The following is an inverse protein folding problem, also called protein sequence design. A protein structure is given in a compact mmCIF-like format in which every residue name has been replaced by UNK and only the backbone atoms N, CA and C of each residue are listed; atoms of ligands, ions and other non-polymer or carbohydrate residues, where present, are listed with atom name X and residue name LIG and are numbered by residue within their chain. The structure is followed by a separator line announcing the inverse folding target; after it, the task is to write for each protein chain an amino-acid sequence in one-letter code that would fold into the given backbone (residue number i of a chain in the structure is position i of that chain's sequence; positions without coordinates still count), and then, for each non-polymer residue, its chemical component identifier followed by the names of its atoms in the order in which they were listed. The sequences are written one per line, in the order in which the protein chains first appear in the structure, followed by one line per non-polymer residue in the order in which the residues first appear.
data_IF_349731626962
#
_entry.id   IF_349731626962
#
_cell.length_a   1.000
_cell.length_b   1.000
_cell.length_c   1.000
_cell.angle_alpha   90.00
_cell.angle_beta   90.00
_cell.angle_gamma   90.00
#
_symmetry.space_group_name_H-M   'P 1'
#
loop_
_entity.id
_entity.type
_entity.pdbx_description
1 polymer ?
#
# COMPACT_ATOMS: atom_id res chain seq x y z
N UNK A 1 -9.65 -9.95 10.20
CA UNK A 1 -10.56 -9.31 11.48
C UNK A 1 -11.41 -10.11 11.95
N UNK A 2 -12.68 -10.78 10.95
CA UNK A 2 -13.59 -11.83 11.92
C UNK A 2 -12.93 -12.45 12.56
N UNK A 3 -11.84 -13.45 12.50
CA UNK A 3 -11.10 -14.54 13.43
C UNK A 3 -9.91 -13.91 14.33
N UNK A 4 -10.21 -12.53 14.71
CA UNK A 4 -9.71 -11.71 16.24
C UNK A 4 -11.10 -11.77 17.23
N UNK A 5 -11.96 -11.35 16.37
CA UNK A 5 -12.59 -10.77 17.25
C UNK A 5 -13.56 -11.77 17.62
N UNK A 6 -13.99 -12.81 17.03
CA UNK A 6 -14.36 -14.21 17.89
C UNK A 6 -13.10 -14.64 18.26
N UNK A 7 -11.55 -14.93 18.21
CA UNK A 7 -11.35 -14.94 19.44
C UNK A 7 -11.22 -14.09 21.08
N UNK A 8 -11.29 -13.08 20.80
CA UNK A 8 -10.90 -11.93 22.06
C UNK A 8 -12.66 -11.04 21.83
N UNK A 9 -13.40 -11.52 22.51
CA UNK A 9 -15.04 -10.60 22.26
C UNK A 9 -15.35 -9.47 22.91
N UNK A 10 -14.21 -9.66 24.06
CA UNK A 10 -14.57 -8.38 24.88
C UNK A 10 -13.50 -7.43 24.48
N UNK A 11 -12.59 -7.72 23.46
CA UNK A 11 -11.94 -6.71 22.73
C UNK A 11 -12.85 -5.40 21.76
N UNK A 12 -12.75 -4.54 22.28
CA UNK A 12 -12.90 -3.14 20.86
C UNK A 12 -12.13 -3.00 19.89
N UNK A 13 -12.03 -3.13 18.56
CA UNK A 13 -11.22 -2.60 17.77
C UNK A 13 -11.38 -1.70 17.18
N UNK A 14 -10.94 -0.66 16.67
CA UNK A 14 -11.10 0.84 16.04
C UNK A 14 -9.72 0.62 15.55
N UNK A 15 -10.13 0.64 14.03
CA UNK A 15 -8.76 0.80 12.69
C UNK A 15 -9.37 2.42 12.20
N UNK A 16 -7.97 3.05 11.99
CA UNK A 16 -7.90 4.34 11.33
C UNK A 16 -7.16 4.13 10.29
N UNK A 17 -7.60 4.38 9.12
CA UNK A 17 -6.38 4.68 7.93
C UNK A 17 -5.86 6.03 7.66
N UNK A 18 -4.76 6.63 7.88
CA UNK A 18 -4.20 7.91 7.96
C UNK A 18 -2.97 8.03 7.44
N UNK A 19 -2.45 8.41 5.97
CA UNK A 19 -1.35 8.80 5.94
C UNK A 19 -0.14 9.93 7.18
N UNK A 20 -0.84 10.21 8.06
CA UNK A 20 0.03 10.77 8.89
C UNK A 20 1.06 10.61 9.47
N UNK A 21 2.15 11.25 9.83
CA UNK A 21 3.18 10.32 10.21
C UNK A 21 3.03 11.37 11.88
N UNK A 22 2.42 10.68 12.48
CA UNK A 22 1.80 10.75 14.07
C UNK A 22 2.54 10.27 14.86
N UNK A 23 2.68 10.62 15.92
CA UNK A 23 2.76 10.34 17.61
C UNK A 23 1.41 9.81 17.73
N UNK A 24 1.63 8.19 17.39
CA UNK A 24 0.16 7.77 17.76
C UNK A 24 -0.14 7.32 18.92
N UNK A 25 0.57 7.51 19.97
CA UNK A 25 0.55 7.81 21.07
C UNK A 25 0.03 9.43 21.74
N UNK A 26 0.32 10.45 21.21
CA UNK A 26 -0.56 11.57 21.13
C UNK A 26 -1.77 11.58 20.72
N UNK A 27 -2.16 10.95 19.58
CA UNK A 27 -3.63 10.45 19.21
C UNK A 27 -4.65 9.49 20.07
N UNK A 28 -4.16 8.65 20.87
CA UNK A 28 -4.54 8.16 21.79
C UNK A 28 -4.63 6.70 20.56
N UNK A 29 -3.56 6.23 19.82
CA UNK A 29 -3.98 4.70 19.61
C UNK A 29 -2.72 4.25 20.20
N UNK A 30 -3.59 2.83 20.51
CA UNK A 30 -2.37 1.65 20.90
C UNK A 30 -1.08 1.41 19.80
N UNK A 31 -1.33 1.37 18.96
CA UNK A 31 -0.39 0.76 17.68
C UNK A 31 -0.71 1.13 16.45
N UNK A 32 0.39 1.26 15.16
CA UNK A 32 0.20 1.90 13.87
C UNK A 32 0.65 0.46 13.33
N UNK A 33 0.59 0.66 11.68
CA UNK A 33 1.60 0.29 10.56
C UNK A 33 2.53 1.00 10.06
N UNK A 34 3.66 0.26 9.28
CA UNK A 34 4.27 1.14 9.08
C UNK A 34 5.00 0.46 7.71
N UNK A 35 5.88 1.12 6.87
CA UNK A 35 7.05 0.59 5.81
C UNK A 35 7.66 0.21 6.79
N UNK A 36 8.78 -0.62 6.88
CA UNK A 36 10.17 -0.73 7.56
C UNK A 36 11.20 0.25 7.83
N UNK A 37 11.13 0.88 6.29
CA UNK A 37 12.14 1.79 5.92
C UNK A 37 11.84 3.00 6.51
N UNK A 38 10.49 3.20 7.25
CA UNK A 38 10.18 4.50 7.93
C UNK A 38 10.08 4.41 9.60
N UNK A 39 10.50 3.27 10.22
CA UNK A 39 10.49 3.17 11.46
C UNK A 39 11.55 4.12 12.26
N UNK A 40 11.27 4.64 13.60
CA UNK A 40 11.84 5.35 14.16
C UNK A 40 12.74 4.47 15.25
N UNK A 41 14.23 4.52 15.43
CA UNK A 41 15.00 3.83 16.27
C UNK A 41 14.69 3.06 17.05
N UNK A 42 13.66 4.18 18.05
CA UNK A 42 13.30 3.36 19.22
C UNK A 42 12.20 2.29 19.28
N UNK A 43 11.65 2.35 18.48
CA UNK A 43 10.30 1.34 17.72
C UNK A 43 10.52 0.00 17.38
N UNK A 44 9.23 -0.86 18.28
CA UNK A 44 9.26 -1.99 18.60
C UNK A 44 8.38 -2.75 16.78
N UNK A 45 8.96 -2.69 15.97
CA UNK A 45 8.26 -3.48 14.69
C UNK A 45 7.89 -4.93 15.17
N UNK A 46 6.59 -5.95 15.03
CA UNK A 46 6.68 -6.97 14.41
C UNK A 46 6.02 -6.94 12.83
N UNK A 47 6.98 -7.58 12.02
CA UNK A 47 7.63 -7.54 10.81
C UNK A 47 5.81 -8.53 10.17
N UNK A 48 4.83 -8.11 9.87
CA UNK A 48 3.55 -8.15 9.01
C UNK A 48 3.72 -8.42 7.21
N UNK A 49 3.65 -9.89 6.61
CA UNK A 49 3.72 -10.01 5.21
C UNK A 49 5.20 -9.76 4.65
N UNK A 50 5.36 -10.35 3.57
CA UNK A 50 6.32 -10.19 2.53
C UNK A 50 6.75 -8.73 2.22
N UNK A 51 8.01 -9.05 1.75
CA UNK A 51 8.20 -7.01 0.59
C UNK A 51 6.94 -7.34 0.30
N UNK A 52 6.88 -5.61 0.00
CA UNK A 52 5.72 -5.13 -0.58
C UNK A 52 6.02 -4.33 -2.36
N UNK A 53 5.63 -5.43 -3.01
CA UNK A 53 6.48 -5.85 -4.58
C UNK A 53 5.22 -4.64 -5.16
N UNK A 54 5.53 -2.88 -5.30
CA UNK A 54 4.81 -2.18 -6.64
C UNK A 54 4.71 -2.69 -7.77
N UNK A 55 3.72 -2.43 -8.81
CA UNK A 55 3.58 -2.58 -9.28
C UNK A 55 2.41 -1.65 -10.33
N UNK A 56 2.59 -1.28 -11.54
CA UNK A 56 2.19 0.42 -12.94
C UNK A 56 0.56 -1.18 -13.27
N UNK A 57 -0.60 -0.91 -13.22
CA UNK A 57 -1.84 -1.68 -13.27
C UNK A 57 -2.89 -0.82 -14.95
N UNK A 58 -2.93 -1.89 -15.80
CA UNK A 58 -4.02 -1.37 -16.79
C UNK A 58 -4.79 -2.39 -17.17
N UNK A 59 -5.84 -2.06 -17.75
CA UNK A 59 -7.11 -2.84 -18.23
C UNK A 59 -6.42 -2.86 -19.92
N UNK A 60 -6.84 -4.66 -19.80
CA UNK A 60 -6.78 -5.15 -21.04
C UNK A 60 -7.27 -3.84 -21.97
N UNK A 61 -8.38 -3.12 -22.03
CA UNK A 61 -9.06 -2.48 -23.08
C UNK A 61 -8.75 -1.53 -23.35
N UNK A 62 -8.26 -0.37 -21.85
CA UNK A 62 -7.28 1.07 -21.90
C UNK A 62 -5.82 0.30 -22.43
N UNK A 63 -5.07 -0.27 -22.71
CA UNK A 63 -3.77 -0.57 -23.57
C UNK A 63 -3.97 -1.11 -24.64
N UNK A 64 -5.08 -1.91 -25.21
CA UNK A 64 -5.37 -1.69 -26.67
C UNK A 64 -5.60 -0.68 -27.39
N UNK A 65 -6.37 0.28 -26.60
CA UNK A 65 -6.45 1.95 -27.25
C UNK A 65 -5.33 2.58 -27.38
N UNK A 66 -4.83 2.90 -25.90
CA UNK A 66 -4.05 3.70 -25.83
C UNK A 66 -2.33 3.35 -25.92
N UNK A 67 -1.86 1.67 -26.19
CA UNK A 67 -0.87 1.59 -26.48
C UNK A 67 -0.14 0.85 -24.97
N UNK A 68 0.75 -0.05 -24.67
CA UNK A 68 1.33 -0.60 -23.50
C UNK A 68 2.56 0.50 -23.40
N UNK A 69 3.00 1.17 -22.30
CA UNK A 69 4.26 1.73 -22.31
C UNK A 69 5.38 0.48 -21.69
N UNK A 70 6.43 0.55 -21.96
CA UNK A 70 7.52 0.39 -22.13
C UNK A 70 8.77 0.38 -21.38
N UNK A 71 8.51 2.02 -21.21
CA UNK A 71 9.60 2.40 -19.93
C UNK A 71 9.15 3.73 -19.54
N UNK A 72 9.50 3.64 -18.30
CA UNK A 72 8.35 4.95 -17.16
C UNK A 72 8.76 6.21 -18.04
N UNK A 73 9.44 6.53 -18.90
CA UNK A 73 8.99 7.82 -19.36
C UNK A 73 7.85 7.84 -20.29
N UNK A 74 7.43 6.51 -21.13
CA UNK A 74 6.49 6.45 -21.86
C UNK A 74 4.82 7.08 -21.37
N UNK A 75 4.99 6.75 -19.98
CA UNK A 75 4.07 7.22 -19.09
C UNK A 75 3.35 8.68 -19.33
N UNK A 76 4.11 9.82 -19.51
CA UNK A 76 4.14 11.28 -20.41
C UNK A 76 3.12 10.91 -21.02
N UNK A 77 2.65 9.56 -22.48
CA UNK A 77 1.53 9.30 -23.12
C UNK A 77 0.55 8.80 -22.62
N UNK A 78 0.46 8.86 -21.41
CA UNK A 78 -0.94 7.88 -20.72
C UNK A 78 -1.66 8.45 -19.74
N UNK A 79 -2.76 8.43 -19.97
CA UNK A 79 -3.66 8.52 -18.45
C UNK A 79 -3.07 7.98 -17.29
N UNK A 80 -2.96 8.52 -16.51
CA UNK A 80 -2.58 8.27 -14.80
C UNK A 80 -3.41 8.20 -14.16
N UNK A 81 -3.59 7.59 -12.39
CA UNK A 81 -4.82 8.03 -12.11
C UNK A 81 -3.74 8.17 -10.91
N UNK A 82 -4.19 9.46 -10.32
CA UNK A 82 -2.67 9.82 -8.76
C UNK A 82 -3.77 9.53 -7.74
N UNK A 83 -2.68 8.78 -7.19
CA UNK A 83 -2.85 9.06 -5.08
C UNK A 83 -2.87 10.26 -4.89
N UNK A 84 -3.44 11.12 -3.94
CA UNK A 84 -2.94 12.25 -3.98
C UNK A 84 -3.13 12.22 -1.74
N UNK A 85 -2.13 12.23 -0.60
CA UNK A 85 -1.78 12.53 0.13
C UNK A 85 -3.09 13.03 1.49
N UNK A 86 -3.94 12.52 1.91
CA UNK A 86 -5.29 13.07 1.90
C UNK A 86 -5.27 14.43 3.08
N UNK A 87 -4.07 14.73 3.79
CA UNK A 87 -3.62 15.84 4.53
C UNK A 87 -2.82 17.25 3.73
N UNK A 88 -1.90 16.46 3.00
CA UNK A 88 -1.21 17.67 1.99
C UNK A 88 -1.67 17.66 0.78
N UNK A 89 -2.82 17.08 0.64
CA UNK A 89 -3.25 16.91 -1.20
C UNK A 89 -2.12 16.93 -2.36
N UNK A 90 -1.05 16.92 -1.47
CA UNK A 90 0.48 16.43 -2.62
C UNK A 90 0.47 15.48 -3.52
N UNK A 91 0.20 15.09 -4.54
CA UNK A 91 0.19 13.97 -5.46
C UNK A 91 1.73 12.78 -5.11
N UNK A 92 1.40 11.61 -4.63
CA UNK A 92 2.41 10.55 -4.65
C UNK A 92 3.46 10.58 -5.61
N UNK A 93 4.32 10.41 -5.55
CA UNK A 93 5.50 9.90 -7.44
C UNK A 93 5.28 8.89 -6.88
N UNK A 94 5.03 8.30 -8.62
CA UNK A 94 5.02 6.76 -8.82
C UNK A 94 6.82 6.46 -8.95
N UNK A 95 7.58 5.87 -8.31
CA UNK A 95 9.10 5.37 -8.11
C UNK A 95 9.27 4.31 -8.76
N UNK A 96 10.08 4.10 -9.50
CA UNK A 96 10.66 3.25 -10.71
C UNK A 96 12.72 2.70 -10.67
N UNK A 97 12.89 1.97 -10.78
CA UNK A 97 14.73 1.90 -10.72
C UNK A 97 14.89 1.50 -12.51
N UNK A 98 15.53 2.66 -12.98
CA UNK A 98 15.85 2.87 -14.22
C UNK A 98 17.80 2.33 -14.49
N UNK A 99 18.15 1.17 -14.95
CA UNK A 99 19.82 1.32 -15.13
C UNK A 99 20.31 1.36 -13.77
N UNK A 100 19.65 0.81 -12.88
CA UNK A 100 19.99 1.07 -11.61
C UNK A 100 19.77 2.42 -10.43
N UNK A 101 19.29 3.46 -11.12
CA UNK A 101 19.05 4.41 -10.87
C UNK A 101 17.65 5.03 -10.04
N UNK A 102 17.27 5.35 -9.14
CA UNK A 102 15.41 5.95 -8.96
C UNK A 102 15.44 7.23 -9.72
N UNK A 103 14.11 6.87 -10.61
CA UNK A 103 13.48 8.31 -10.92
C UNK A 103 12.30 7.86 -10.67
N UNK A 104 11.46 9.13 -10.56
CA UNK A 104 10.64 9.37 -9.66
C UNK A 104 9.42 10.26 -11.28
N UNK A 105 8.53 9.51 -11.11
CA UNK A 105 7.23 10.32 -12.30
C UNK A 105 6.20 10.71 -11.34
N UNK A 106 5.73 12.08 -11.42
CA UNK A 106 4.21 12.60 -10.70
C UNK A 106 3.45 12.72 -12.04
N UNK A 107 2.13 11.96 -12.25
CA UNK A 107 0.90 11.95 -12.57
C UNK A 107 0.72 13.06 -12.78
N UNK A 108 0.67 13.66 -14.08
CA UNK A 108 -0.65 14.52 -14.51
C UNK A 108 -2.02 13.87 -14.53
N UNK A 109 -2.71 13.78 -13.48
CA UNK A 109 -3.71 13.02 -13.79
C UNK A 109 -5.13 13.99 -12.97
N UNK A 110 -6.27 13.63 -14.49
CA UNK A 110 -7.43 13.55 -14.34
C UNK A 110 -8.19 13.16 -13.33
N UNK A 111 -7.61 12.08 -12.72
CA UNK A 111 -8.48 11.54 -12.05
C UNK A 111 -7.58 11.53 -10.47
N UNK A 112 -7.94 12.18 -9.47
CA UNK A 112 -7.13 11.99 -7.89
C UNK A 112 -8.42 11.50 -6.82
N UNK A 113 -7.42 10.53 -6.44
CA UNK A 113 -8.02 9.61 -5.16
C UNK A 113 -7.37 9.43 -4.31
N UNK A 114 -7.53 9.60 -3.41
CA UNK A 114 -6.87 9.14 -1.53
C UNK A 114 -7.08 7.75 -0.92
N UNK A 115 -6.72 6.35 -1.67
CA UNK A 115 -6.77 5.26 -1.58
C UNK A 115 -6.30 4.26 -2.46
N UNK A 116 -5.66 3.44 -2.11
CA UNK A 116 -5.12 2.21 -3.56
C UNK A 116 -6.15 1.69 -4.24
N UNK A 117 -6.80 0.65 -3.46
CA UNK A 117 -8.19 0.09 -4.02
C UNK A 117 -9.08 0.98 -4.78
N UNK A 118 -9.54 2.24 -4.68
CA UNK A 118 -9.91 2.94 -5.59
C UNK A 118 -9.11 3.32 -6.86
N UNK A 119 -7.87 3.51 -7.25
CA UNK A 119 -6.72 3.48 -8.16
C UNK A 119 -6.75 2.39 -8.71
N UNK A 120 -6.94 1.03 -8.31
CA UNK A 120 -7.28 0.14 -8.84
C UNK A 120 -8.38 -0.54 -9.87
N UNK A 121 -9.11 -0.11 -8.73
CA UNK A 121 -10.88 0.15 -9.14
C UNK A 121 -10.46 0.98 -10.67
N UNK A 122 -10.35 1.86 -10.70
CA UNK A 122 -10.65 2.90 -11.64
C UNK A 122 -10.05 2.62 -12.91
N UNK A 123 -8.30 1.76 -12.55
CA UNK A 123 -7.65 1.48 -13.75
C UNK A 123 -8.16 0.05 -14.26
N UNK A 124 -9.22 -0.92 -13.65
CA UNK A 124 -9.93 -2.20 -13.99
C UNK A 124 -10.95 -1.29 -15.51
N UNK A 125 -11.71 -0.50 -14.88
CA UNK A 125 -12.35 0.83 -15.65
C UNK A 125 -11.89 1.41 -16.90
N UNK A 126 -10.73 0.72 -16.96
CA UNK A 126 -9.90 1.65 -17.87
C UNK A 126 -10.20 3.10 -18.23
N UNK A 127 -10.05 3.68 -16.84
CA UNK A 127 -10.22 5.25 -16.81
C UNK A 127 -8.07 5.65 -16.69
N UNK A 128 -7.15 4.44 -16.55
CA UNK A 128 -6.11 5.16 -17.19
C UNK A 128 -5.17 4.14 -16.47
N UNK A 129 -3.44 4.00 -16.08
CA UNK A 129 -2.69 3.42 -15.33
C UNK A 129 -3.08 3.80 -13.98
N UNK A 130 -2.70 2.70 -13.04
CA UNK A 130 -2.69 3.40 -11.82
C UNK A 130 -1.13 2.43 -11.01
N UNK A 131 -0.75 3.11 -10.18
CA UNK A 131 0.86 2.53 -9.21
C UNK A 131 0.14 2.17 -7.73
N UNK A 132 0.40 0.95 -7.68
CA UNK A 132 -0.51 0.27 -6.51
C UNK A 132 0.78 -0.88 -5.75
N UNK A 133 -0.07 -1.54 -5.28
CA UNK A 133 1.15 -2.69 -4.46
C UNK A 133 0.27 -3.95 -5.02
N UNK A 134 1.31 -4.59 -5.69
CA UNK A 134 0.31 -6.14 -6.32
C UNK A 134 -0.51 -7.13 -5.55
N UNK A 135 -0.41 -7.12 -3.90
CA UNK A 135 -1.19 -7.77 -3.42
C UNK A 135 -2.71 -7.26 -3.59
N UNK A 136 -2.90 -5.97 -3.62
CA UNK A 136 -4.08 -5.21 -3.18
C UNK A 136 -4.97 -5.60 -4.81
N UNK A 137 -4.18 -5.67 -5.70
CA UNK A 137 -4.34 -6.12 -6.98
C UNK A 137 -4.68 -7.56 -7.60
N UNK A 138 -4.15 -8.28 -6.91
CA UNK A 138 -4.32 -9.60 -6.71
C UNK A 138 -5.77 -10.70 -6.96
N UNK A 139 -7.02 -9.91 -6.82
CA UNK A 139 -8.07 -10.67 -7.61
C UNK A 139 -8.45 -10.18 -8.63
N UNK A 140 -7.87 -9.25 -8.89
CA UNK A 140 -8.14 -8.37 -10.37
C UNK A 140 -7.32 -8.99 -11.65
N UNK A 141 -5.79 -8.92 -11.30
CA UNK A 141 -4.41 -9.62 -11.81
C UNK A 141 -5.67 -11.36 -12.19
N UNK A 142 -5.62 -11.89 -11.18
CA UNK A 142 -6.01 -13.22 -11.14
C UNK A 142 -6.97 -13.57 -12.32
N UNK A 143 -8.43 -12.14 -12.61
CA UNK A 143 -9.78 -12.46 -13.20
C UNK A 143 -8.94 -11.81 -14.58
N UNK A 144 -7.56 -11.17 -14.54
CA UNK A 144 -7.51 -10.91 -15.99
C UNK A 144 -8.26 -9.46 -16.21
N UNK A 145 -8.69 -8.90 -15.09
CA UNK A 145 -9.46 -7.85 -15.33
C UNK A 145 -8.37 -6.17 -15.01
N UNK A 146 -7.01 -6.46 -14.95
CA UNK A 146 -6.20 -5.95 -14.65
C UNK A 146 -5.04 -6.90 -15.18
N UNK A 147 -3.81 -6.16 -15.98
CA UNK A 147 -2.39 -6.65 -16.19
C UNK A 147 -1.77 -5.86 -15.52
N UNK A 148 -0.58 -6.20 -15.80
CA UNK A 148 0.53 -5.58 -15.00
C UNK A 148 1.45 -5.24 -16.12
N UNK A 149 1.87 -4.00 -15.79
CA UNK A 149 2.92 -2.98 -17.04
C UNK A 149 4.63 -2.23 -16.15
N UNK A 150 5.11 -2.14 -16.66
CA UNK A 150 6.91 -1.97 -16.50
C UNK A 150 7.21 -2.35 -15.19
N UNK A 151 6.42 -3.84 -15.26
CA UNK A 151 7.46 -4.46 -14.02
C UNK A 151 8.77 -4.77 -13.62
N UNK A 152 9.41 -4.71 -15.01
CA UNK A 152 11.50 -4.53 -14.51
C UNK A 152 11.58 -3.16 -13.73
N UNK A 153 11.20 -2.05 -13.65
CA UNK A 153 10.70 -0.89 -13.02
C UNK A 153 10.99 -0.69 -11.68
N UNK A 154 9.75 -1.55 -11.32
CA UNK A 154 8.83 -1.33 -10.22
C UNK A 154 9.59 -1.87 -8.72
N UNK A 155 9.74 -1.07 -7.77
CA UNK A 155 10.51 -1.50 -7.00
C UNK A 155 10.03 -2.03 -5.85
N UNK A 156 10.50 -2.96 -5.01
CA UNK A 156 10.03 -3.27 -4.07
C UNK A 156 10.33 -3.03 -2.69
N UNK A 157 9.53 -2.45 -1.96
CA UNK A 157 9.83 -2.03 -0.74
C UNK A 157 9.43 -2.90 0.67
N UNK A 158 10.52 -2.60 1.63
CA UNK A 158 10.18 -3.82 2.63
C UNK A 158 8.96 -3.56 3.20
N UNK A 159 8.33 -4.68 3.98
CA UNK A 159 7.13 -5.57 4.57
C UNK A 159 6.62 -3.93 5.27
N UNK A 160 5.28 -3.95 5.66
CA UNK A 160 4.71 -3.52 6.99
C UNK A 160 5.30 -4.28 8.09
N UNK A 161 5.06 -3.16 9.24
CA UNK A 161 5.34 -3.81 10.27
C UNK A 161 4.81 -2.94 11.19
N UNK A 162 3.66 -3.47 12.34
CA UNK A 162 3.13 -3.09 13.39
C UNK A 162 3.68 -2.27 14.19
N UNK A 163 4.02 -0.98 14.97
CA UNK A 163 4.48 -0.35 15.60
C UNK A 163 3.82 -0.31 16.65
N UNK A 164 4.67 0.18 18.04
CA UNK A 164 4.07 0.49 19.03
C UNK A 164 4.87 0.84 19.72
N UNK A 165 4.36 2.24 21.39
CA UNK A 165 5.65 3.25 21.67
C UNK A 165 6.18 2.59 22.97
N UNK A 166 6.04 1.59 23.68
CA UNK A 166 6.46 1.12 24.67
C UNK A 166 7.27 -0.52 24.19
N UNK A 167 8.33 -0.28 24.62
CA UNK A 167 9.04 -2.09 25.20
C UNK A 167 8.18 -2.42 27.00
N UNK A 168 7.76 -1.52 27.65
CA UNK A 168 7.95 -1.98 29.07
C UNK A 168 6.63 -2.33 29.57
N UNK A 169 5.44 -1.65 28.98
CA UNK A 169 4.27 -2.29 29.64
C UNK A 169 3.13 -2.28 28.11
N UNK A 170 3.08 -3.52 27.44
CA UNK A 170 2.16 -3.33 26.02
C UNK A 170 0.89 -4.09 27.15
N UNK A 171 -0.03 -3.25 27.17
CA UNK A 171 -1.60 -3.88 27.68
C UNK A 171 -1.85 -4.97 26.79
N UNK A 172 -2.22 -6.11 27.78
CA UNK A 172 -3.09 -7.55 27.92
C UNK A 172 -3.73 -7.44 26.15
N UNK A 173 -4.73 -6.31 26.16
CA UNK A 173 -5.43 -6.35 24.94
C UNK A 173 -4.70 -6.05 23.29
N UNK A 174 -3.59 -5.38 23.64
CA UNK A 174 -2.46 -4.90 22.49
C UNK A 174 -1.27 -6.40 22.10
N UNK A 175 -1.37 -6.76 23.52
CA UNK A 175 -0.19 -8.19 23.24
C UNK A 175 -1.10 -9.06 22.41
N UNK A 176 -2.16 -9.43 22.45
CA UNK A 176 -3.19 -10.74 21.80
C UNK A 176 -3.75 -10.03 20.90
N UNK A 177 -3.81 -8.77 20.02
CA UNK A 177 -3.65 -8.42 18.77
C UNK A 177 -2.17 -8.41 18.27
N UNK A 178 -0.80 -8.47 18.63
CA UNK A 178 0.12 -8.54 18.06
C UNK A 178 0.58 -9.90 17.61
N UNK A 179 0.08 -10.79 18.87
CA UNK A 179 0.41 -12.29 18.99
C UNK A 179 -0.33 -12.65 17.63
N UNK A 180 -1.69 -12.50 17.58
CA UNK A 180 -2.62 -12.98 16.65
C UNK A 180 -2.18 -12.36 15.74
N UNK A 181 -1.84 -11.42 15.17
CA UNK A 181 -1.46 -10.82 14.04
C UNK A 181 -0.20 -11.71 13.73
N UNK A 182 0.80 -11.73 14.60
CA UNK A 182 2.23 -12.62 14.21
C UNK A 182 1.79 -14.09 13.62
N UNK A 183 1.42 -14.49 14.41
CA UNK A 183 0.94 -15.94 13.90
C UNK A 183 -0.05 -16.04 12.51
N UNK A 184 -0.69 -15.44 11.96
CA UNK A 184 -1.40 -15.06 10.63
C UNK A 184 -0.46 -14.35 9.68
N UNK A 185 0.63 -13.97 10.07
CA UNK A 185 1.37 -12.81 9.38
C UNK A 185 1.84 -13.48 7.98
N UNK A 186 2.02 -14.82 8.01
CA UNK A 186 2.49 -15.41 6.71
C UNK A 186 1.10 -15.52 5.64
N UNK A 187 -0.12 -15.54 5.97
CA UNK A 187 -1.94 -15.45 5.35
C UNK A 187 -1.99 -13.99 4.82
N UNK A 188 -0.68 -13.26 5.33
CA UNK A 188 -1.77 -11.39 4.59
C UNK A 188 -0.89 -11.37 3.41
N UNK A 189 -1.60 -11.54 2.54
CA UNK A 189 -1.64 -11.23 1.27
C UNK A 189 -1.79 -10.06 0.74
N UNK A 190 -1.07 -8.97 1.08
CA UNK A 190 -0.93 -7.72 1.06
C UNK A 190 -0.17 -6.68 -0.16
#
# INVERSE_FOLDING_TARGET
MGPFMDAYPEVRLSLIFDDNLVDIAAQGFDAGLRIGELLEKDMIGARLGGPLQTVVLGSPDYLARNGTPKRPADLAAHRCIAFAFTRTRAISPWEFVVDGHQVEFTPDARLVVNTLPLCITAAAQGLGLAFAVEGLAAPLLASGALVKVLEPFCPTYEPLHLYYPSRRLVPPKLRAFIDFVRANAHNLRI
#
